data_IF_182345031069
#
_entry.id   IF_182345031069
#
_cell.length_a   1.000
_cell.length_b   1.000
_cell.length_c   1.000
_cell.angle_alpha   90.00
_cell.angle_beta   90.00
_cell.angle_gamma   90.00
#
_symmetry.space_group_name_H-M   'P 1'
#
loop_
_entity.id
_entity.type
_entity.pdbx_description
1 polymer ?
#
# COMPACT_ATOMS: atom_id res chain seq x y z
N UNK A 1 -8.27 -10.43 17.34
CA UNK A 1 -9.13 -12.12 17.43
C UNK A 1 -8.14 -12.66 17.76
N UNK A 2 -8.59 -14.18 18.41
CA UNK A 2 -7.32 -15.16 18.60
C UNK A 2 -7.08 -16.22 17.16
N UNK A 3 -7.45 -15.56 16.21
CA UNK A 3 -7.00 -15.98 14.59
C UNK A 3 -6.33 -14.37 13.96
N UNK A 4 -5.37 -14.40 13.52
CA UNK A 4 -5.06 -13.71 12.47
C UNK A 4 -5.70 -13.75 11.44
N UNK A 5 -6.00 -12.16 10.54
CA UNK A 5 -6.25 -12.25 9.58
C UNK A 5 -5.50 -12.68 8.26
N UNK A 6 -6.63 -13.46 7.17
CA UNK A 6 -5.73 -14.17 6.13
C UNK A 6 -5.72 -13.58 4.58
N UNK A 7 -6.98 -12.82 4.32
CA UNK A 7 -7.34 -12.03 3.62
C UNK A 7 -7.63 -10.43 4.06
N UNK A 8 -8.04 -9.87 2.63
CA UNK A 8 -7.98 -8.18 3.03
C UNK A 8 -9.64 -8.03 3.51
N UNK A 9 -10.54 -8.83 3.44
CA UNK A 9 -11.81 -8.57 3.67
C UNK A 9 -11.95 -8.80 5.51
N UNK A 10 -11.15 -9.13 5.98
CA UNK A 10 -10.92 -9.03 7.42
C UNK A 10 -10.99 -7.54 7.39
N UNK A 11 -10.38 -6.78 6.85
CA UNK A 11 -10.76 -5.06 7.07
C UNK A 11 -12.54 -4.75 7.56
N UNK A 12 -13.45 -5.35 6.50
CA UNK A 12 -14.73 -5.07 6.38
C UNK A 12 -15.55 -6.44 7.59
N UNK A 13 -14.82 -7.40 8.24
CA UNK A 13 -15.60 -8.70 8.79
C UNK A 13 -15.46 -7.92 10.32
N UNK A 14 -16.37 -7.02 10.96
CA UNK A 14 -15.94 -6.33 12.42
C UNK A 14 -16.57 -7.06 13.54
N UNK A 15 -17.37 -8.50 13.20
CA UNK A 15 -18.36 -9.22 13.73
C UNK A 15 -17.15 -10.48 13.91
N UNK A 16 -16.40 -11.09 13.21
CA UNK A 16 -14.67 -11.39 13.51
C UNK A 16 -13.88 -11.14 14.02
N UNK A 17 -13.47 -9.86 13.46
CA UNK A 17 -12.15 -9.18 13.87
C UNK A 17 -13.25 -7.49 15.02
N UNK A 18 -13.64 -7.58 15.96
CA UNK A 18 -14.27 -6.37 16.84
C UNK A 18 -12.86 -5.61 17.04
N UNK A 19 -13.34 -4.21 16.92
CA UNK A 19 -12.18 -3.36 17.11
C UNK A 19 -12.28 -2.29 16.26
N UNK A 20 -11.96 -0.77 16.45
CA UNK A 20 -11.52 0.40 15.11
C UNK A 20 -10.31 -0.53 14.27
N UNK A 21 -10.54 0.21 13.22
CA UNK A 21 -10.06 0.22 11.64
C UNK A 21 -9.04 1.52 11.82
N UNK A 22 -7.88 1.81 11.00
CA UNK A 22 -7.07 2.75 10.74
C UNK A 22 -6.91 2.57 9.02
N UNK A 23 -7.75 3.42 8.34
CA UNK A 23 -7.29 3.68 6.65
C UNK A 23 -7.07 4.78 6.28
N UNK A 24 -6.18 4.88 5.15
CA UNK A 24 -6.08 5.91 4.17
C UNK A 24 -7.60 6.92 4.53
N UNK A 25 -7.13 8.65 4.16
CA UNK A 25 -8.44 9.38 4.05
C UNK A 25 -8.21 9.72 2.64
N UNK A 26 -8.21 8.46 1.95
CA UNK A 26 -8.72 8.97 0.24
C UNK A 26 -9.05 7.38 -0.26
N UNK A 27 -9.55 7.52 -1.93
CA UNK A 27 -10.43 6.62 -2.28
C UNK A 27 -9.13 5.31 -2.66
N UNK A 28 -8.04 5.77 -3.07
CA UNK A 28 -7.31 4.50 -3.66
C UNK A 28 -7.05 3.61 -2.52
N UNK A 29 -6.93 2.65 -2.59
CA UNK A 29 -7.05 1.23 -2.25
C UNK A 29 -8.26 0.92 -1.48
N UNK A 30 -8.93 1.62 -0.71
CA UNK A 30 -10.00 1.62 -0.54
C UNK A 30 -11.15 1.41 -1.00
N UNK A 31 -11.23 2.17 -2.22
CA UNK A 31 -12.55 1.95 -3.30
C UNK A 31 -12.25 0.44 -3.86
N UNK A 32 -11.19 -0.02 -4.20
CA UNK A 32 -10.76 -1.21 -4.49
C UNK A 32 -10.72 -2.47 -3.69
N UNK A 33 -10.34 -2.60 -2.62
CA UNK A 33 -10.37 -3.60 -1.43
C UNK A 33 -12.07 -3.44 -1.29
N UNK A 34 -12.79 -2.58 -0.97
CA UNK A 34 -14.52 -2.75 -1.12
C UNK A 34 -15.03 -3.30 -2.24
N UNK A 35 -15.07 -3.02 -3.18
CA UNK A 35 -15.41 -3.94 -4.52
C UNK A 35 -14.83 -5.48 -4.23
N UNK A 36 -13.49 -5.49 -4.30
CA UNK A 36 -12.92 -6.96 -4.18
C UNK A 36 -13.55 -7.85 -2.93
N UNK A 37 -13.99 -6.96 -1.80
CA UNK A 37 -14.82 -7.74 -0.60
C UNK A 37 -16.28 -8.03 -0.92
N UNK A 38 -16.84 -6.95 -1.68
CA UNK A 38 -18.26 -7.24 -2.49
C UNK A 38 -18.06 -8.11 -3.55
N UNK A 39 -17.35 -8.79 -3.86
CA UNK A 39 -16.87 -10.31 -4.59
C UNK A 39 -16.90 -9.49 -6.18
N UNK A 40 -16.51 -8.42 -6.06
CA UNK A 40 -15.96 -7.67 -7.86
C UNK A 40 -14.81 -8.90 -8.02
N UNK A 41 -14.24 -9.49 -8.98
CA UNK A 41 -13.73 -9.89 -9.38
C UNK A 41 -11.90 -9.26 -9.63
N UNK A 42 -10.87 -9.07 -9.09
CA UNK A 42 -9.87 -8.08 -9.39
C UNK A 42 -9.02 -7.76 -10.88
N UNK A 43 -9.57 -8.42 -12.33
CA UNK A 43 -9.57 -8.07 -12.98
C UNK A 43 -10.32 -6.74 -13.38
N UNK A 44 -11.84 -6.72 -12.65
CA UNK A 44 -13.13 -5.97 -13.11
C UNK A 44 -13.13 -4.85 -12.36
N UNK A 45 -12.05 -4.60 -11.37
CA UNK A 45 -12.32 -3.58 -10.38
C UNK A 45 -12.65 -2.22 -10.96
N UNK A 46 -11.34 -1.98 -11.76
CA UNK A 46 -11.22 -0.48 -12.76
C UNK A 46 -12.57 -0.37 -13.60
N UNK A 47 -13.02 -1.52 -14.25
CA UNK A 47 -14.42 -1.11 -15.18
C UNK A 47 -15.18 -0.87 -14.38
N UNK A 48 -15.74 -1.33 -13.25
CA UNK A 48 -16.97 -1.22 -12.00
C UNK A 48 -16.32 0.00 -11.75
N UNK A 49 -15.26 0.78 -11.35
CA UNK A 49 -15.08 1.91 -10.73
C UNK A 49 -15.04 3.04 -12.16
N UNK A 50 -15.54 2.52 -12.95
CA UNK A 50 -15.61 3.87 -14.23
C UNK A 50 -17.09 4.21 -14.10
N UNK A 51 -18.27 2.99 -13.74
CA UNK A 51 -19.55 3.83 -13.61
C UNK A 51 -20.11 4.34 -12.12
N UNK A 52 -21.23 4.93 -12.36
CA UNK A 52 -21.73 5.47 -11.04
C UNK A 52 -22.45 4.40 -10.05
N UNK A 53 -23.04 3.68 -10.52
CA UNK A 53 -23.44 1.81 -9.90
C UNK A 53 -22.24 0.95 -9.25
N UNK A 54 -20.98 1.38 -9.78
CA UNK A 54 -19.57 0.40 -9.17
C UNK A 54 -19.17 1.41 -8.19
N UNK A 55 -19.05 2.98 -7.86
CA UNK A 55 -18.52 4.08 -7.27
C UNK A 55 -19.63 3.58 -6.22
N UNK A 56 -20.87 3.71 -6.24
CA UNK A 56 -22.06 4.02 -5.21
C UNK A 56 -22.11 2.39 -4.19
N UNK A 57 -21.77 1.12 -5.28
CA UNK A 57 -21.47 0.15 -4.75
C UNK A 57 -19.90 -0.24 -3.51
N UNK A 58 -18.99 0.65 -3.96
CA UNK A 58 -18.00 0.33 -3.24
C UNK A 58 -18.31 1.26 -1.87
N UNK A 59 -18.90 2.41 -2.10
CA UNK A 59 -19.20 3.41 -1.11
C UNK A 59 -19.67 2.40 -0.24
N UNK A 60 -21.11 2.01 -0.21
CA UNK A 60 -22.01 0.96 0.46
C UNK A 60 -21.43 -0.34 1.09
N UNK A 61 -20.45 -0.29 0.54
CA UNK A 61 -19.29 -1.46 1.66
C UNK A 61 -18.36 -0.64 2.19
N UNK A 62 -18.11 0.25 1.86
CA UNK A 62 -17.30 1.41 2.82
C UNK A 62 -17.82 1.67 3.90
N UNK A 63 -18.80 2.23 4.18
CA UNK A 63 -20.49 2.45 4.89
C UNK A 63 -20.49 1.53 5.87
N UNK A 64 -20.22 0.20 5.86
CA UNK A 64 -20.33 -1.24 6.38
C UNK A 64 -19.42 -1.04 8.09
N UNK A 65 -18.03 -0.23 7.28
CA UNK A 65 -17.19 0.23 8.67
C UNK A 65 -17.18 1.53 8.48
N UNK A 66 -17.64 2.75 8.13
CA UNK A 66 -17.13 3.83 7.94
C UNK A 66 -17.08 4.82 9.36
N UNK A 67 -18.19 4.34 10.38
CA UNK A 67 -18.04 4.56 11.65
C UNK A 67 -16.68 3.90 12.83
N UNK A 68 -16.23 2.89 12.39
CA UNK A 68 -15.40 2.37 12.95
C UNK A 68 -13.81 2.69 12.37
N UNK A 69 -13.77 3.09 11.66
CA UNK A 69 -12.78 4.07 10.84
C UNK A 69 -11.73 5.01 11.18
N UNK A 70 -10.97 5.36 11.72
CA UNK A 70 -9.47 6.38 12.07
C UNK A 70 -9.58 6.60 10.35
N UNK A 71 -9.41 7.54 9.81
CA UNK A 71 -9.65 8.32 8.77
C UNK A 71 -7.92 8.98 8.44
N UNK A 72 -6.79 8.55 8.20
CA UNK A 72 -5.25 9.21 8.76
C UNK A 72 -4.97 9.79 7.27
N UNK A 73 -4.18 10.58 7.74
CA UNK A 73 -3.63 11.92 6.17
C UNK A 73 -2.09 11.57 6.87
N UNK A 74 -1.98 10.89 7.43
CA UNK A 74 -0.46 10.26 8.04
C UNK A 74 -0.20 8.90 7.95
N UNK A 75 0.64 8.16 6.59
CA UNK A 75 0.92 6.80 7.21
C UNK A 75 1.52 6.33 7.90
N UNK A 76 2.36 7.13 8.66
CA UNK A 76 2.75 6.99 10.24
C UNK A 76 1.91 6.72 11.03
N UNK A 77 0.32 7.56 11.39
CA UNK A 77 -0.83 7.09 12.25
C UNK A 77 -1.24 5.79 12.50
N UNK A 78 -1.02 4.84 11.56
CA UNK A 78 -1.53 3.47 11.72
C UNK A 78 -0.79 2.58 12.59
N UNK A 79 0.84 2.43 12.21
CA UNK A 79 1.75 1.91 12.95
C UNK A 79 1.29 2.42 14.91
N UNK A 80 0.92 3.74 14.71
CA UNK A 80 1.13 3.89 16.72
C UNK A 80 -0.24 3.66 16.81
N UNK A 81 -1.35 3.47 16.49
CA UNK A 81 -2.60 2.92 16.47
C UNK A 81 -2.35 1.47 16.97
N UNK A 82 -1.74 1.07 15.90
CA UNK A 82 -1.41 -0.67 16.33
C UNK A 82 -0.65 -0.50 17.62
N UNK A 83 0.07 -0.31 17.73
CA UNK A 83 0.99 -0.69 19.06
C UNK A 83 0.13 -0.22 20.11
N UNK A 84 -0.74 0.75 19.93
CA UNK A 84 -0.95 1.42 20.96
C UNK A 84 -2.54 0.32 21.58
N UNK A 85 -2.84 -0.13 20.64
CA UNK A 85 -4.06 -1.46 20.97
C UNK A 85 -5.44 -0.61 20.26
N UNK A 86 -5.60 0.61 19.76
CA UNK A 86 -6.28 1.74 19.12
C UNK A 86 -7.06 1.04 18.27
N UNK A 87 -6.31 0.25 17.46
CA UNK A 87 -7.17 0.08 16.29
C UNK A 87 -6.83 -1.91 16.19
N UNK A 88 -7.56 -2.66 15.29
CA UNK A 88 -7.17 -4.13 15.40
C UNK A 88 -6.62 -3.96 14.17
N UNK A 89 -6.91 -3.42 12.88
CA UNK A 89 -6.14 -3.61 11.39
C UNK A 89 -6.75 -2.52 10.55
N UNK A 90 -5.12 -2.05 10.19
CA UNK A 90 -4.91 -0.74 9.78
C UNK A 90 -4.03 -0.77 8.55
N UNK A 91 -4.24 0.19 7.40
CA UNK A 91 -3.74 0.34 6.07
C UNK A 91 -2.60 1.27 6.29
N UNK A 92 -1.13 1.23 5.66
CA UNK A 92 -0.25 2.20 5.66
C UNK A 92 1.37 1.39 4.88
N UNK A 93 1.61 2.25 4.69
CA UNK A 93 2.81 1.57 3.74
C UNK A 93 3.83 0.75 4.51
N UNK A 94 4.30 -0.49 3.77
CA UNK A 94 4.78 -2.03 4.18
C UNK A 94 5.41 -1.56 5.02
N UNK A 95 6.92 -0.31 4.18
CA UNK A 95 7.88 0.22 5.14
C UNK A 95 7.99 0.56 6.42
N UNK A 96 6.56 0.84 6.70
CA UNK A 96 6.01 2.06 8.37
C UNK A 96 5.48 0.31 9.15
N UNK A 97 4.77 -0.42 8.26
CA UNK A 97 4.51 -1.90 9.12
C UNK A 97 6.30 -2.31 9.23
N UNK A 98 6.72 -2.53 8.47
CA UNK A 98 8.06 -2.92 8.94
C UNK A 98 9.10 -2.78 10.12
N UNK A 99 8.92 -1.32 10.02
CA UNK A 99 9.65 -0.72 11.06
C UNK A 99 8.68 -0.85 12.55
N UNK A 100 7.62 -1.32 12.61
CA UNK A 100 6.95 -1.11 14.25
C UNK A 100 7.17 -2.41 14.11
N UNK A 101 7.35 -3.04 13.36
CA UNK A 101 7.45 -5.21 13.78
C UNK A 101 8.82 -5.41 14.26
N UNK A 102 9.53 -5.19 13.43
CA UNK A 102 10.68 -5.45 13.26
C UNK A 102 12.18 -4.31 13.87
N UNK A 103 11.74 -2.94 13.64
CA UNK A 103 12.79 -2.23 14.36
C UNK A 103 12.14 -1.59 16.05
N UNK A 104 10.99 -2.06 16.35
CA UNK A 104 10.66 -1.65 17.23
C UNK A 104 9.73 -2.87 18.39
N UNK A 105 10.09 -3.93 17.68
CA UNK A 105 9.33 -5.11 18.48
C UNK A 105 7.84 -5.35 18.88
N UNK A 106 6.90 -4.44 17.73
CA UNK A 106 5.26 -4.34 18.53
C UNK A 106 4.63 -5.87 17.96
N UNK A 107 3.77 -6.08 19.16
CA UNK A 107 3.27 -7.14 18.49
C UNK A 107 1.95 -6.97 17.49
N UNK A 108 2.68 -6.60 15.99
CA UNK A 108 1.75 -6.49 15.04
C UNK A 108 2.05 -7.12 13.88
N UNK A 109 1.25 -7.69 13.23
CA UNK A 109 1.22 -8.65 12.29
C UNK A 109 1.08 -7.57 10.96
N UNK A 110 1.72 -8.68 9.43
CA UNK A 110 1.34 -7.55 8.30
C UNK A 110 0.32 -8.77 7.23
N UNK A 111 -0.29 -8.47 6.45
CA UNK A 111 -0.92 -9.34 5.65
C UNK A 111 -0.77 -8.66 4.00
N UNK A 112 -0.13 -9.69 3.42
CA UNK A 112 0.14 -9.28 2.23
C UNK A 112 -0.83 -9.75 1.05
N UNK A 113 -2.09 -10.17 1.54
CA UNK A 113 -3.61 -10.56 0.79
C UNK A 113 -3.74 -9.01 0.01
N UNK A 114 -3.98 -9.51 -1.43
CA UNK A 114 -5.13 -7.66 -2.22
C UNK A 114 -3.60 -6.52 -1.79
N UNK A 115 -2.19 -6.86 -1.56
CA UNK A 115 -1.31 -5.78 -1.58
C UNK A 115 -1.84 -4.82 -2.92
N UNK A 116 -2.14 -3.40 -2.98
CA UNK A 116 -2.03 -2.76 -4.11
C UNK A 116 -0.68 -2.03 -4.39
N UNK A 117 -0.21 -3.33 -5.18
CA UNK A 117 1.76 -3.17 -5.76
C UNK A 117 1.44 -1.38 -6.21
N UNK A 118 1.94 -1.09 -5.82
CA UNK A 118 2.68 0.23 -6.35
C UNK A 118 4.25 0.45 -6.54
N UNK A 119 4.75 1.28 -7.74
CA UNK A 119 6.31 1.39 -8.43
C UNK A 119 5.88 3.01 -8.38
N UNK A 120 6.91 3.64 -7.52
CA UNK A 120 7.85 4.87 -7.04
C UNK A 120 8.99 4.63 -8.10
N UNK A 121 8.80 5.66 -8.99
CA UNK A 121 9.68 6.30 -10.13
C UNK A 121 10.02 7.57 -9.79
N UNK A 122 11.45 7.84 -10.92
CA UNK A 122 11.71 8.65 -11.32
C UNK A 122 11.45 9.47 -12.22
N UNK A 123 10.58 10.73 -12.46
CA UNK A 123 10.58 11.86 -13.20
C UNK A 123 11.70 12.48 -13.40
N UNK A 124 12.07 13.09 -14.86
CA UNK A 124 12.80 14.24 -15.50
C UNK A 124 11.88 15.61 -16.08
N UNK A 125 11.85 16.00 -15.33
CA UNK A 125 10.83 17.26 -15.97
C UNK A 125 11.74 17.66 -17.37
N UNK A 126 10.59 18.24 -18.31
CA UNK A 126 11.52 18.80 -19.75
C UNK A 126 11.61 20.14 -19.33
N UNK A 127 12.35 20.97 -20.02
CA UNK A 127 13.00 21.97 -20.41
C UNK A 127 14.38 22.31 -19.39
N UNK A 128 14.67 20.97 -19.17
CA UNK A 128 16.36 21.60 -18.24
C UNK A 128 17.12 21.72 -19.38
N UNK A 129 18.24 22.98 -18.87
CA UNK A 129 19.12 22.97 -19.80
C UNK A 129 20.44 21.75 -19.55
N UNK A 130 20.59 21.86 -20.92
CA UNK A 130 21.87 20.32 -21.32
C UNK A 130 23.11 20.18 -20.02
N UNK A 131 23.69 21.01 -19.40
CA UNK A 131 24.22 20.53 -18.62
C UNK A 131 23.81 19.92 -17.17
N UNK A 132 22.73 20.13 -17.15
CA UNK A 132 21.72 19.91 -15.66
C UNK A 132 20.61 18.43 -16.16
N UNK A 133 20.67 18.27 -17.76
CA UNK A 133 19.54 17.40 -17.86
C UNK A 133 21.00 15.99 -18.01
N UNK A 134 22.37 16.63 -18.11
CA UNK A 134 23.04 15.31 -18.15
C UNK A 134 23.57 14.60 -16.72
N UNK A 135 23.78 15.81 -15.91
CA UNK A 135 23.57 14.82 -14.68
C UNK A 135 22.63 14.51 -14.26
N UNK A 136 21.21 15.00 -13.96
CA UNK A 136 20.15 13.83 -13.99
C UNK A 136 20.53 12.70 -14.50
N UNK A 137 20.33 12.39 -16.00
CA UNK A 137 20.48 11.44 -16.09
C UNK A 137 21.33 10.36 -15.83
N UNK A 138 22.63 11.06 -15.02
CA UNK A 138 23.82 10.13 -14.63
C UNK A 138 22.97 9.51 -13.02
N UNK A 139 22.23 10.41 -12.62
CA UNK A 139 22.03 10.39 -11.27
C UNK A 139 21.17 9.18 -10.93
N UNK A 140 20.29 9.03 -12.02
CA UNK A 140 19.32 8.55 -12.51
C UNK A 140 19.27 6.91 -12.58
N UNK A 141 20.60 6.62 -13.29
CA UNK A 141 21.32 5.72 -13.66
C UNK A 141 22.00 5.29 -13.13
N UNK A 142 22.83 5.82 -12.20
CA UNK A 142 23.15 5.15 -10.73
C UNK A 142 22.26 5.07 -9.64
N UNK A 143 21.10 5.80 -9.30
CA UNK A 143 19.82 5.38 -8.35
C UNK A 143 19.00 4.28 -8.91
N UNK A 144 18.99 4.14 -10.02
CA UNK A 144 17.88 2.77 -10.73
C UNK A 144 19.07 1.96 -11.05
N UNK A 145 20.29 1.67 -11.02
CA UNK A 145 21.40 0.61 -11.12
C UNK A 145 21.14 -0.32 -10.31
N UNK A 146 21.35 -1.71 -10.62
CA UNK A 146 20.96 -3.23 -10.27
C UNK A 146 21.44 -3.31 -8.90
N UNK A 147 22.51 -2.76 -7.87
CA UNK A 147 23.34 -2.88 -6.99
C UNK A 147 22.48 -1.70 -5.97
N UNK A 148 22.56 -0.21 -6.50
CA UNK A 148 22.08 0.63 -5.78
C UNK A 148 20.32 0.23 -5.23
N UNK A 149 19.51 -0.94 -6.14
CA UNK A 149 18.68 -1.02 -6.09
C UNK A 149 18.45 -1.54 -4.60
N UNK A 150 18.93 -2.28 -4.59
CA UNK A 150 19.37 -3.56 -4.09
C UNK A 150 20.07 -3.42 -2.72
N UNK A 151 21.20 -2.70 -2.47
CA UNK A 151 21.81 -1.73 -1.23
C UNK A 151 20.18 -0.84 -0.45
N UNK A 152 19.22 -0.50 -1.35
CA UNK A 152 18.07 0.37 -0.29
C UNK A 152 17.57 -0.39 0.26
N UNK A 153 17.27 -1.91 -0.31
CA UNK A 153 16.81 -2.77 0.54
C UNK A 153 17.23 -3.20 2.03
N UNK A 154 18.41 -2.40 2.53
CA UNK A 154 19.44 -3.10 3.34
C UNK A 154 18.55 -2.15 4.72
N UNK A 155 18.17 -1.03 4.06
CA UNK A 155 17.24 0.27 5.17
C UNK A 155 15.97 0.47 5.05
N UNK A 156 15.02 -0.52 4.51
CA UNK A 156 13.88 -0.46 4.34
C UNK A 156 13.35 -1.78 3.74
N UNK A 157 11.76 -1.76 4.10
CA UNK A 157 11.32 -2.97 3.96
C UNK A 157 10.73 -2.29 1.85
N UNK A 158 11.30 -2.26 1.34
CA UNK A 158 10.65 -1.86 -0.31
C UNK A 158 11.41 -2.76 -0.99
N UNK A 159 10.35 -3.62 -2.06
CA UNK A 159 11.15 -4.18 -3.08
C UNK A 159 11.87 -3.66 -4.25
N UNK A 160 13.12 -3.74 -4.40
CA UNK A 160 13.61 -3.77 -5.80
C UNK A 160 13.18 -4.12 -6.61
N UNK A 161 12.60 -2.70 -8.05
CA UNK A 161 11.95 -2.64 -9.02
C UNK A 161 12.59 -3.41 -9.90
N UNK A 162 13.79 -4.34 -9.90
CA UNK A 162 14.73 -4.70 -10.92
C UNK A 162 14.70 -6.22 -10.74
N UNK A 163 14.41 -7.32 -12.06
CA UNK A 163 14.26 -8.46 -11.36
C UNK A 163 15.75 -9.01 -11.25
N UNK A 164 16.64 -7.94 -11.88
CA UNK A 164 18.23 -8.09 -11.37
C UNK A 164 18.70 -7.91 -10.20
N UNK A 165 18.12 -6.97 -9.60
CA UNK A 165 18.33 -6.56 -8.24
C UNK A 165 17.80 -7.57 -7.05
N UNK A 166 16.64 -8.26 -6.97
CA UNK A 166 15.82 -9.38 -6.36
C UNK A 166 16.93 -10.23 -5.55
N UNK A 167 17.52 -10.70 -6.64
CA UNK A 167 18.67 -12.06 -5.95
C UNK A 167 19.73 -11.25 -4.91
N UNK A 168 20.03 -10.13 -5.18
CA UNK A 168 20.34 -9.25 -4.25
C UNK A 168 20.51 -8.74 -2.62
N UNK A 169 18.80 -9.10 -2.74
CA UNK A 169 18.21 -8.56 -1.40
C UNK A 169 19.39 -9.42 -0.29
N UNK A 170 19.87 -8.94 0.93
CA UNK A 170 20.21 -9.51 1.75
C UNK A 170 20.04 -9.05 3.12
N UNK A 171 20.86 -8.56 4.17
CA UNK A 171 20.39 -8.76 5.51
C UNK A 171 20.11 -7.05 5.89
N UNK A 172 19.23 -6.72 6.78
CA UNK A 172 19.14 -5.51 7.42
C UNK A 172 20.33 -4.71 7.74
N UNK A 173 21.17 -3.63 7.65
CA UNK A 173 22.07 -3.27 7.55
C UNK A 173 22.56 -3.15 8.94
N UNK A 174 21.15 -2.53 10.44
CA UNK A 174 21.17 -2.81 11.45
C UNK A 174 21.11 -4.01 12.69
N UNK A 175 19.69 -4.28 12.06
CA UNK A 175 19.18 -5.52 12.50
C UNK A 175 19.82 -6.80 12.42
N UNK A 176 20.21 -7.03 11.18
CA UNK A 176 21.23 -8.38 10.40
C UNK A 176 20.28 -9.21 10.56
N UNK A 177 19.00 -8.89 10.07
CA UNK A 177 17.79 -9.79 9.69
C UNK A 177 17.71 -9.96 8.18
N UNK A 178 17.29 -11.21 7.98
CA UNK A 178 17.10 -11.20 6.66
C UNK A 178 15.96 -10.79 5.87
N UNK A 179 16.24 -9.53 4.37
CA UNK A 179 14.92 -9.25 4.20
C UNK A 179 14.13 -9.55 3.10
N UNK A 180 14.46 -10.63 2.61
CA UNK A 180 13.73 -11.34 1.58
C UNK A 180 12.16 -11.46 1.95
N UNK A 181 11.91 -12.11 3.12
CA UNK A 181 10.69 -12.57 3.79
C UNK A 181 9.91 -11.30 3.54
N UNK A 182 10.41 -10.07 4.19
CA UNK A 182 9.72 -9.04 4.12
C UNK A 182 9.52 -7.52 2.96
N UNK A 183 10.34 -8.39 1.56
CA UNK A 183 9.52 -7.87 0.39
C UNK A 183 8.23 -7.89 -0.28
N UNK A 184 7.63 -6.65 -0.88
CA UNK A 184 6.44 -6.95 -1.11
C UNK A 184 6.69 -7.71 -2.30
N UNK A 185 7.89 -7.82 -3.40
CA UNK A 185 8.22 -8.23 -4.11
C UNK A 185 8.60 -9.92 -3.90
N UNK A 186 8.72 -10.55 -2.78
CA UNK A 186 9.26 -11.66 -2.32
C UNK A 186 8.06 -12.54 -3.33
N UNK A 187 8.59 -13.77 -3.56
CA UNK A 187 7.23 -15.11 -4.48
C UNK A 187 6.43 -15.05 -3.47
N UNK A 188 6.44 -14.88 -1.77
CA UNK A 188 5.53 -15.76 -0.86
C UNK A 188 4.51 -15.16 -0.22
N UNK A 189 5.27 -13.45 -0.49
CA UNK A 189 4.43 -12.25 -0.48
C UNK A 189 3.14 -11.62 -1.67
N UNK A 190 3.84 -12.06 -3.15
CA UNK A 190 2.97 -11.28 -3.98
C UNK A 190 2.22 -12.57 -5.23
N UNK A 191 1.81 -13.34 -3.96
CA UNK A 191 1.01 -15.09 -4.83
C UNK A 191 -0.48 -13.96 -5.05
N UNK A 192 -1.09 -12.72 -4.06
CA UNK A 192 -2.30 -12.63 -4.09
C UNK A 192 -2.43 -10.95 -4.92
N UNK A 193 -1.17 -10.27 -5.16
CA UNK A 193 -1.38 -8.90 -5.30
C UNK A 193 -2.40 -8.18 -5.90
N UNK A 194 -3.28 -7.05 -5.97
CA UNK A 194 -3.93 -5.78 -6.70
C UNK A 194 -2.86 -4.72 -7.27
N UNK A 195 -2.93 -5.18 -8.57
CA UNK A 195 -1.72 -3.77 -9.41
C UNK A 195 -2.55 -2.17 -9.53
N UNK A 196 -1.60 -1.25 -8.92
CA UNK A 196 -2.32 -0.26 -9.16
C UNK A 196 -2.24 0.45 -10.59
N UNK A 197 -3.43 0.89 -11.10
CA UNK A 197 -3.51 1.27 -12.47
C UNK A 197 -3.13 3.13 -12.58
N UNK A 198 -1.66 3.34 -12.88
CA UNK A 198 -1.57 4.59 -13.13
C UNK A 198 -2.51 5.67 -13.67
N UNK A 199 -2.54 5.10 -15.27
CA UNK A 199 -3.10 5.50 -16.67
C UNK A 199 -5.08 5.37 -15.84
N UNK A 200 -5.54 4.83 -15.27
CA UNK A 200 -7.03 5.22 -14.70
C UNK A 200 -7.22 6.32 -13.67
N UNK A 201 -5.81 5.70 -12.65
CA UNK A 201 -6.24 6.69 -11.60
C UNK A 201 -5.68 8.38 -12.06
N UNK A 202 -5.03 8.68 -12.87
CA UNK A 202 -4.71 9.42 -13.83
C UNK A 202 -5.69 10.53 -14.24
N UNK A 203 -6.72 9.53 -15.16
CA UNK A 203 -8.13 10.35 -15.51
C UNK A 203 -9.23 10.48 -14.67
N UNK A 204 -9.31 9.46 -13.35
CA UNK A 204 -10.25 9.38 -12.65
C UNK A 204 -10.15 10.10 -11.07
N UNK A 205 -8.66 10.55 -10.76
CA UNK A 205 -8.25 10.71 -9.45
C UNK A 205 -9.41 11.92 -9.07
N UNK A 206 -9.61 13.09 -9.54
CA UNK A 206 -9.65 14.28 -9.14
C UNK A 206 -11.37 14.05 -8.59
N UNK A 207 -11.84 13.11 -9.78
CA UNK A 207 -13.92 13.28 -9.26
C UNK A 207 -13.73 12.72 -8.56
N UNK A 208 -12.65 11.15 -8.17
CA UNK A 208 -12.89 10.39 -7.22
C UNK A 208 -12.81 10.57 -5.62
N UNK A 209 -11.27 11.81 -5.81
CA UNK A 209 -11.47 12.24 -4.65
C UNK A 209 -12.40 13.32 -4.03
N UNK A 210 -12.65 13.74 -5.02
CA UNK A 210 -13.91 14.83 -4.10
C UNK A 210 -15.40 14.19 -3.99
N UNK A 211 -15.63 13.07 -4.94
CA UNK A 211 -16.78 12.09 -4.09
C UNK A 211 -16.54 11.09 -2.80
N UNK A 212 -15.29 11.22 -2.02
CA UNK A 212 -14.79 9.64 -1.16
C UNK A 212 -15.03 11.28 -0.19
N UNK A 213 -14.50 12.41 -0.34
CA UNK A 213 -14.77 13.28 0.67
C UNK A 213 -15.81 14.10 0.90
N UNK A 214 -16.46 13.80 0.20
CA UNK A 214 -18.34 14.24 -0.18
C UNK A 214 -18.81 12.85 1.19
N UNK A 215 -18.67 11.89 0.66
CA UNK A 215 -19.04 10.64 1.34
C UNK A 215 -18.81 10.28 3.22
N UNK A 216 -17.41 10.97 2.91
CA UNK A 216 -16.54 10.68 4.06
C UNK A 216 -17.56 12.43 5.15
N UNK A 217 -17.69 13.28 4.89
CA UNK A 217 -18.28 14.32 5.29
C UNK A 217 -19.53 13.95 5.72
N UNK A 218 -20.26 13.10 5.20
CA UNK A 218 -22.08 12.68 5.30
C UNK A 218 -21.94 12.07 6.97
#
# INVERSE_FOLDING_TARGET
GSTPPTDVCAVFDTAMYPGKRSLEKRPINNMEWALICDGVPKADVYDVLETEEGQARAFAKLDTIKDDVIWWSAGADTPQLLADGEVVIGSTYNGRLFSVIEEQDQPVGMLWDAQVFDLDGWIIPVGLPADRLARVEDFVRFATDTQRLADQAKYISYGPARMSSAPLVGQHADLGIDMAPHMPTDPENAKNTFLYNYEWWADYRDDLDAKFQAWLAQ
#
